data_IF_819956944484
#
_entry.id   IF_819956944484
#
_cell.length_a   1.000
_cell.length_b   1.000
_cell.length_c   1.000
_cell.angle_alpha   90.00
_cell.angle_beta   90.00
_cell.angle_gamma   90.00
#
_symmetry.space_group_name_H-M   'P 1'
#
loop_
_entity.id
_entity.type
_entity.pdbx_description
1 polymer ?
#
# COMPACT_ATOMS: atom_id res chain seq x y z
N UNK A 1 -40.93 7.97 -36.85
CA UNK A 1 -39.60 8.05 -36.10
C UNK A 1 -39.22 9.89 -35.97
N UNK A 2 -39.23 10.14 -34.94
CA UNK A 2 -38.83 11.47 -34.77
C UNK A 2 -37.32 12.06 -34.07
N UNK A 3 -36.82 12.74 -35.14
CA UNK A 3 -35.19 13.14 -35.08
C UNK A 3 -34.76 14.08 -33.46
N UNK A 4 -33.86 13.24 -32.64
CA UNK A 4 -33.36 14.15 -31.90
C UNK A 4 -33.16 15.48 -32.40
N UNK A 5 -33.42 16.27 -31.55
CA UNK A 5 -33.12 17.75 -31.89
C UNK A 5 -31.85 17.79 -31.16
N UNK A 6 -30.79 18.66 -32.35
CA UNK A 6 -29.29 18.91 -32.69
C UNK A 6 -28.61 19.39 -31.36
N UNK A 7 -30.16 20.32 -31.12
CA UNK A 7 -30.12 21.15 -29.82
C UNK A 7 -29.78 19.96 -28.65
N UNK A 8 -30.92 18.81 -27.98
CA UNK A 8 -30.37 18.34 -26.96
C UNK A 8 -29.42 17.36 -27.43
N UNK A 9 -28.81 16.98 -28.32
CA UNK A 9 -27.72 16.37 -28.97
C UNK A 9 -26.20 16.82 -28.00
N UNK A 10 -26.21 18.10 -27.96
CA UNK A 10 -25.14 19.30 -28.14
C UNK A 10 -25.16 19.29 -26.37
N UNK A 11 -26.51 19.41 -25.80
CA UNK A 11 -26.54 19.38 -24.40
C UNK A 11 -26.24 17.72 -23.61
N UNK A 12 -26.06 16.75 -24.18
CA UNK A 12 -25.48 15.67 -23.85
C UNK A 12 -24.44 15.48 -23.64
N UNK A 13 -23.84 15.40 -24.78
CA UNK A 13 -22.29 15.69 -25.18
C UNK A 13 -21.14 16.80 -23.54
N UNK A 14 -22.13 18.19 -23.40
CA UNK A 14 -21.66 18.61 -22.69
C UNK A 14 -21.76 18.11 -21.52
N UNK A 15 -22.85 17.59 -21.03
CA UNK A 15 -22.93 16.70 -19.75
C UNK A 15 -22.19 15.53 -19.56
N UNK A 16 -22.16 15.27 -20.48
CA UNK A 16 -20.93 13.87 -20.62
C UNK A 16 -19.58 14.02 -20.46
N UNK A 17 -19.05 15.44 -21.21
CA UNK A 17 -17.52 16.40 -21.11
C UNK A 17 -17.75 16.51 -19.32
N UNK A 18 -19.02 16.66 -19.05
CA UNK A 18 -18.46 17.38 -17.57
C UNK A 18 -18.45 16.01 -16.20
N UNK A 19 -19.05 14.92 -16.62
CA UNK A 19 -19.54 13.90 -15.93
C UNK A 19 -17.76 13.42 -15.80
N UNK A 20 -17.20 13.39 -16.99
CA UNK A 20 -15.90 12.41 -17.31
C UNK A 20 -14.27 13.14 -16.37
N UNK A 21 -14.74 14.37 -15.63
CA UNK A 21 -13.99 14.49 -15.00
C UNK A 21 -14.02 14.12 -13.02
N UNK A 22 -15.31 13.20 -12.92
CA UNK A 22 -14.90 12.32 -11.52
C UNK A 22 -13.99 11.19 -11.93
N UNK A 23 -12.19 11.81 -11.46
CA UNK A 23 -11.51 10.73 -11.63
C UNK A 23 -11.67 10.44 -10.16
N UNK A 24 -12.39 9.16 -9.69
CA UNK A 24 -12.57 8.29 -8.58
C UNK A 24 -11.23 7.71 -8.68
N UNK A 25 -10.62 8.46 -7.66
CA UNK A 25 -9.00 8.07 -7.04
C UNK A 25 -9.58 6.32 -6.33
N UNK A 26 -9.46 5.56 -7.32
CA UNK A 26 -9.56 3.94 -6.81
C UNK A 26 -8.09 4.26 -5.81
N UNK A 27 -8.16 3.95 -4.68
CA UNK A 27 -7.25 3.65 -3.51
C UNK A 27 -6.69 1.94 -4.04
N UNK A 28 -5.33 1.59 -3.63
CA UNK A 28 -4.78 0.58 -3.55
C UNK A 28 -5.58 0.05 -2.47
N UNK A 29 -5.90 -0.96 -2.28
CA UNK A 29 -6.63 -1.85 -1.22
C UNK A 29 -5.13 -2.74 -0.68
N UNK A 30 -5.00 -2.76 0.77
CA UNK A 30 -3.86 -3.70 1.02
C UNK A 30 -4.42 -4.19 2.29
N UNK A 31 -3.60 -5.87 3.19
CA UNK A 31 -3.65 -6.02 4.15
C UNK A 31 -3.77 -5.00 5.03
N UNK A 32 -4.17 -4.97 6.40
CA UNK A 32 -3.48 -4.40 7.23
C UNK A 32 -3.90 -5.13 9.02
N UNK A 33 -2.64 -5.51 9.66
CA UNK A 33 -3.13 -6.09 11.15
C UNK A 33 -4.26 -5.33 11.76
N UNK A 34 -4.14 -3.62 12.09
CA UNK A 34 -4.35 -3.08 13.12
C UNK A 34 -5.72 -3.03 12.81
N UNK A 35 -6.02 -2.61 11.91
CA UNK A 35 -7.18 -2.20 11.03
C UNK A 35 -8.62 -3.09 11.07
N UNK A 36 -8.62 -3.34 12.51
CA UNK A 36 -10.06 -4.39 13.06
C UNK A 36 -11.38 -3.62 12.71
N UNK A 37 -11.49 -2.46 12.18
CA UNK A 37 -12.43 -1.24 12.60
C UNK A 37 -13.29 -1.65 10.47
N UNK A 38 -11.99 -2.19 9.77
CA UNK A 38 -12.23 -1.60 8.55
C UNK A 38 -11.92 -3.31 7.86
N UNK A 39 -12.28 -4.40 8.92
CA UNK A 39 -12.55 -5.42 7.98
C UNK A 39 -10.38 -6.30 8.01
N UNK A 40 -9.50 -5.74 8.68
CA UNK A 40 -8.30 -5.94 8.58
C UNK A 40 -7.61 -5.14 6.84
N UNK A 41 -8.05 -4.43 6.70
CA UNK A 41 -8.16 -3.53 5.36
C UNK A 41 -8.05 -2.26 5.39
N UNK A 42 -7.24 -1.34 4.58
CA UNK A 42 -7.17 0.12 3.94
C UNK A 42 -6.81 0.19 3.00
N UNK A 43 -7.32 1.32 2.42
CA UNK A 43 -6.77 2.28 0.99
C UNK A 43 -6.12 3.31 1.27
N UNK A 44 -4.98 3.44 0.30
CA UNK A 44 -3.91 4.37 0.23
C UNK A 44 -3.63 5.18 -1.43
N UNK A 45 -2.96 5.73 -1.22
CA UNK A 45 -2.81 6.17 -2.68
C UNK A 45 -1.14 5.67 -2.95
N UNK A 46 -0.66 5.39 -2.00
CA UNK A 46 1.07 4.77 -2.29
C UNK A 46 1.43 3.89 -2.20
N UNK A 47 1.35 3.06 -1.30
CA UNK A 47 2.24 1.94 -0.94
C UNK A 47 1.55 0.59 0.02
N UNK A 48 1.54 -1.02 -0.38
CA UNK A 48 0.98 -1.78 0.45
C UNK A 48 2.48 -2.49 1.58
N UNK A 49 2.76 -2.55 2.50
CA UNK A 49 3.66 -2.53 3.35
C UNK A 49 3.35 -3.79 3.44
N UNK A 50 4.92 -4.69 3.65
CA UNK A 50 4.83 -6.12 4.44
C UNK A 50 6.16 -5.88 5.11
N UNK A 51 5.85 -6.44 6.80
CA UNK A 51 7.38 -6.64 7.14
C UNK A 51 6.96 -8.09 7.95
N UNK A 52 8.43 -8.95 8.32
CA UNK A 52 8.48 -10.14 8.97
C UNK A 52 9.71 -9.95 10.14
N UNK A 53 9.18 -9.94 11.38
CA UNK A 53 10.60 -9.85 12.00
C UNK A 53 10.76 -11.21 13.11
N UNK A 54 11.69 -11.61 13.97
CA UNK A 54 12.18 -12.36 14.86
C UNK A 54 12.10 -11.59 16.43
N UNK A 55 11.04 -11.87 17.02
CA UNK A 55 11.14 -10.99 18.35
C UNK A 55 10.87 -12.05 19.32
N UNK A 56 12.01 -11.79 20.39
CA UNK A 56 12.29 -13.07 21.26
C UNK A 56 11.81 -14.63 21.35
N UNK A 57 12.34 -14.86 19.77
CA UNK A 57 12.41 -16.03 19.02
C UNK A 57 11.50 -16.62 18.20
N UNK A 58 10.05 -15.57 18.18
CA UNK A 58 8.59 -15.95 17.51
C UNK A 58 8.97 -14.73 16.67
N UNK A 59 8.59 -15.35 15.71
CA UNK A 59 8.44 -14.89 14.23
C UNK A 59 6.85 -13.75 14.23
N UNK A 60 6.83 -12.69 13.55
CA UNK A 60 6.01 -11.69 13.69
C UNK A 60 5.57 -11.19 12.45
N UNK A 61 4.45 -10.71 11.98
CA UNK A 61 3.83 -9.91 10.72
C UNK A 61 3.43 -8.44 11.14
N UNK A 62 3.66 -7.76 10.03
CA UNK A 62 3.19 -6.60 10.35
C UNK A 62 2.93 -5.96 8.91
N UNK A 63 1.72 -5.76 8.67
CA UNK A 63 1.01 -5.47 7.24
C UNK A 63 0.26 -3.63 7.19
N UNK A 64 0.40 -2.91 6.50
CA UNK A 64 0.42 -1.35 6.24
C UNK A 64 0.13 -0.64 5.12
N UNK A 65 -0.86 0.32 5.40
CA UNK A 65 -0.80 1.33 3.85
C UNK A 65 0.10 2.22 4.40
N UNK A 66 0.88 2.34 3.42
CA UNK A 66 1.78 4.25 3.50
C UNK A 66 1.28 5.44 1.98
N UNK A 67 0.77 5.97 2.49
CA UNK A 67 0.45 6.89 1.42
C UNK A 67 1.78 7.46 0.67
N UNK A 68 2.01 7.62 -0.52
CA UNK A 68 2.94 8.49 -0.99
C UNK A 68 3.88 9.36 -0.07
N UNK A 69 3.44 10.12 0.53
CA UNK A 69 3.84 11.18 1.61
C UNK A 69 4.05 10.80 2.79
N UNK A 70 3.88 9.58 3.07
CA UNK A 70 3.12 8.89 4.55
C UNK A 70 4.76 7.67 5.16
N UNK A 71 5.68 7.86 4.43
CA UNK A 71 6.61 6.74 4.75
C UNK A 71 7.56 7.73 5.62
N UNK A 72 7.92 6.49 7.07
CA UNK A 72 8.60 7.07 8.14
C UNK A 72 9.26 8.79 7.84
N UNK A 73 9.89 9.41 8.34
CA UNK A 73 10.00 11.13 8.22
C UNK A 73 11.80 10.48 8.15
N UNK A 74 11.98 9.74 8.80
CA UNK A 74 13.23 9.01 9.45
C UNK A 74 13.74 8.21 8.01
N UNK A 75 12.93 7.57 7.00
CA UNK A 75 13.34 7.06 6.11
C UNK A 75 13.59 8.07 4.55
N UNK A 76 12.19 9.03 4.66
CA UNK A 76 12.39 10.12 3.31
C UNK A 76 13.70 10.85 3.69
N UNK A 77 13.80 11.34 4.87
CA UNK A 77 15.17 11.99 4.78
C UNK A 77 16.54 11.41 4.97
N UNK A 78 16.33 10.05 4.77
CA UNK A 78 17.46 9.46 4.78
C UNK A 78 17.71 8.75 3.20
N UNK A 79 16.73 9.08 2.53
CA UNK A 79 16.61 8.94 1.28
C UNK A 79 16.79 7.36 1.05
N UNK A 80 15.86 6.91 1.88
CA UNK A 80 16.24 5.04 2.00
C UNK A 80 14.60 4.64 1.68
N UNK A 81 14.24 5.09 1.09
CA UNK A 81 12.95 4.75 0.92
C UNK A 81 12.91 3.37 0.21
N UNK A 82 13.59 2.97 -0.96
CA UNK A 82 14.03 1.60 -1.83
C UNK A 82 14.81 0.56 -1.19
N UNK A 83 15.51 1.21 -0.19
CA UNK A 83 16.37 0.20 0.98
C UNK A 83 15.24 -0.23 2.09
N UNK A 84 14.41 0.71 2.44
CA UNK A 84 12.98 0.33 3.82
C UNK A 84 12.14 -0.18 3.17
N UNK A 85 11.53 -0.50 2.07
CA UNK A 85 11.02 -1.06 0.82
C UNK A 85 11.43 -2.83 0.31
N UNK A 86 12.66 -2.80 0.49
CA UNK A 86 13.18 -4.29 0.19
C UNK A 86 14.72 -4.11 1.18
N UNK A 87 14.32 -4.75 2.21
CA UNK A 87 15.57 -4.55 3.20
C UNK A 87 15.82 -6.25 3.88
N UNK A 88 16.83 -6.19 3.90
CA UNK A 88 16.67 -7.32 5.01
C UNK A 88 17.91 -7.34 6.16
N UNK A 89 17.61 -7.13 7.58
CA UNK A 89 18.40 -7.16 8.80
C UNK A 89 18.69 -8.49 9.19
N UNK A 90 19.81 -8.56 9.70
CA UNK A 90 19.96 -9.54 10.06
C UNK A 90 21.02 -9.31 11.72
N UNK A 91 20.84 -9.37 12.93
CA UNK A 91 21.59 -9.59 13.92
C UNK A 91 21.90 -8.15 14.41
N UNK A 92 20.29 -7.54 14.46
CA UNK A 92 20.36 -6.09 15.47
C UNK A 92 20.66 -5.59 16.38
N UNK A 93 22.04 -5.77 16.24
CA UNK A 93 22.45 -5.14 17.52
C UNK A 93 21.32 -3.68 18.27
N UNK A 94 21.38 -3.90 19.51
CA UNK A 94 20.78 -3.24 20.59
C UNK A 94 19.36 -2.99 20.28
N UNK A 95 18.64 -4.01 19.62
CA UNK A 95 17.38 -3.76 19.08
C UNK A 95 16.76 -5.48 20.27
N UNK A 96 15.33 -5.07 20.14
CA UNK A 96 14.14 -6.49 20.29
C UNK A 96 14.59 -7.49 19.24
N UNK A 97 14.39 -7.06 18.21
CA UNK A 97 14.31 -7.63 16.85
C UNK A 97 16.10 -8.53 16.34
N UNK A 98 15.79 -9.80 16.34
CA UNK A 98 16.96 -10.70 15.96
C UNK A 98 16.90 -10.49 14.36
N UNK A 99 16.02 -10.18 13.55
CA UNK A 99 15.87 -9.96 12.22
C UNK A 99 14.65 -9.62 11.54
N UNK A 100 14.45 -8.72 10.84
CA UNK A 100 13.39 -7.85 9.83
C UNK A 100 13.72 -8.33 8.84
N UNK A 101 12.57 -8.44 8.15
CA UNK A 101 12.32 -8.62 6.51
C UNK A 101 11.36 -7.52 6.15
N UNK A 102 11.95 -6.57 5.47
CA UNK A 102 10.74 -5.53 4.82
C UNK A 102 10.35 -5.90 3.39
N UNK A 103 9.09 -5.18 2.68
CA UNK A 103 8.31 -5.03 1.55
C UNK A 103 7.50 -4.33 0.81
N UNK A 104 7.53 -3.82 0.00
CA UNK A 104 6.79 -2.72 -0.56
C UNK A 104 6.02 -3.26 -2.09
N UNK A 105 4.62 -2.88 -2.19
CA UNK A 105 4.25 -3.24 -3.60
C UNK A 105 2.87 -2.05 -3.58
N UNK A 106 2.75 -2.22 -4.99
CA UNK A 106 1.53 -1.11 -5.26
C UNK A 106 1.23 -2.08 -6.90
N UNK A 107 1.45 -2.90 -6.99
CA UNK A 107 1.14 -3.69 -8.71
C UNK A 107 -0.45 -4.01 -8.51
N UNK A 108 -0.84 -3.94 -7.23
CA UNK A 108 -2.31 -4.80 -7.52
C UNK A 108 -3.02 -4.75 -6.09
N UNK A 109 -4.16 -5.00 -5.26
CA UNK A 109 -5.41 -4.63 -4.52
C UNK A 109 -4.55 -5.93 -3.57
N UNK A 110 -4.54 -5.84 -3.01
CA UNK A 110 -3.97 -6.89 -2.00
C UNK A 110 -2.87 -7.40 -1.79
N UNK A 111 -1.49 -6.56 -2.39
CA UNK A 111 -0.08 -7.16 -3.01
C UNK A 111 0.39 -7.60 -1.78
N UNK A 112 0.59 -6.90 -0.78
CA UNK A 112 1.22 -7.17 0.70
C UNK A 112 0.46 -8.84 1.30
N UNK A 113 -0.75 -9.55 0.91
CA UNK A 113 -1.22 -10.50 1.25
C UNK A 113 -0.43 -11.93 1.67
N UNK A 114 1.24 -11.94 1.01
CA UNK A 114 2.03 -12.99 1.26
C UNK A 114 2.64 -13.10 2.64
N UNK A 115 2.59 -14.11 2.99
CA UNK A 115 3.80 -14.32 3.93
C UNK A 115 5.53 -14.30 3.64
N UNK A 116 5.69 -13.43 4.05
CA UNK A 116 7.45 -13.40 4.13
C UNK A 116 8.01 -14.41 4.86
N UNK A 117 9.16 -15.02 4.52
CA UNK A 117 9.56 -16.12 5.46
C UNK A 117 11.44 -15.63 5.64
N UNK A 118 11.59 -15.27 7.04
CA UNK A 118 13.12 -15.14 7.23
C UNK A 118 13.65 -16.40 7.04
N UNK A 119 14.54 -17.14 6.25
CA UNK A 119 15.27 -18.09 6.44
C UNK A 119 16.52 -17.92 7.43
N UNK A 120 16.03 -18.36 8.45
CA UNK A 120 17.47 -18.56 9.40
C UNK A 120 18.37 -19.63 9.47
N UNK A 121 19.48 -19.41 7.97
CA UNK A 121 20.10 -20.30 8.05
C UNK A 121 21.26 -20.19 8.71
N UNK A 122 21.09 -21.30 9.91
CA UNK A 122 21.68 -21.73 11.21
C UNK A 122 23.42 -21.98 10.93
#
# INVERSE_FOLDING_TARGET
MRALPRTLLFVFTNLICLGQNIVEIWGLKCKCDICKKTNYTCETTGYCFASTYFKNGVQQYDYRCYDKKSLPEIVVQANRTAQYCNDTLFDVANSEFSSVLTTCCNDRDYCNDRRLYIDLKG
#
